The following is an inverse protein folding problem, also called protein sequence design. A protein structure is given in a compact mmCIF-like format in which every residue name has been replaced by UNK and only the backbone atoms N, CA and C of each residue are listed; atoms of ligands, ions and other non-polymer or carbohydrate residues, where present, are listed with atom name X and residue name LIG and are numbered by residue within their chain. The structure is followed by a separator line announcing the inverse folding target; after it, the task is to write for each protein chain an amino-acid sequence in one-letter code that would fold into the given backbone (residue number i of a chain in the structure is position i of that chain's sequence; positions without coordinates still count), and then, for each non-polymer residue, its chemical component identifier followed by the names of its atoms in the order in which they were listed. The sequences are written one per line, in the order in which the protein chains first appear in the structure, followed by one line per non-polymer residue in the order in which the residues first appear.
data_IF_303074096108
#
_entry.id   IF_303074096108
#
_cell.length_a   1.000
_cell.length_b   1.000
_cell.length_c   1.000
_cell.angle_alpha   90.00
_cell.angle_beta   90.00
_cell.angle_gamma   90.00
#
_symmetry.space_group_name_H-M   'P 1'
#
loop_
_entity.id
_entity.type
_entity.pdbx_description
1 polymer ?
#
# COMPACT_ATOMS: atom_id res chain seq x y z
N UNK A 1 19.86 -23.36 -7.46
CA UNK A 1 19.42 -23.05 -6.15
C UNK A 1 19.26 -21.29 -6.50
N UNK A 2 19.09 -20.57 -7.40
CA UNK A 2 18.85 -19.15 -7.90
C UNK A 2 17.34 -18.64 -7.75
N UNK A 3 16.49 -19.41 -7.76
CA UNK A 3 14.93 -19.15 -7.63
C UNK A 3 14.31 -18.89 -6.34
N UNK A 4 14.97 -19.23 -5.14
CA UNK A 4 14.73 -18.78 -3.91
C UNK A 4 14.65 -17.74 -3.29
N UNK A 5 15.61 -16.78 -3.83
CA UNK A 5 16.27 -15.37 -3.48
C UNK A 5 15.26 -14.50 -4.37
N UNK A 6 14.47 -15.03 -5.55
CA UNK A 6 13.54 -14.00 -6.42
C UNK A 6 12.36 -13.63 -5.60
N UNK A 7 12.08 -14.42 -5.27
CA UNK A 7 10.52 -14.65 -4.10
C UNK A 7 10.53 -13.48 -3.27
N UNK A 8 11.16 -13.76 -2.32
CA UNK A 8 10.99 -12.40 -1.31
C UNK A 8 11.80 -11.09 -1.16
N UNK A 9 12.64 -10.86 -2.71
CA UNK A 9 12.60 -9.28 -2.92
C UNK A 9 11.66 -8.94 -3.64
N UNK A 10 10.99 -9.42 -4.64
CA UNK A 10 9.62 -9.37 -5.10
C UNK A 10 8.57 -8.69 -4.38
N UNK A 11 8.32 -9.63 -3.24
CA UNK A 11 7.55 -9.20 -2.16
C UNK A 11 7.38 -8.42 -1.22
N UNK A 12 8.70 -7.72 -0.90
CA UNK A 12 8.87 -6.61 0.05
C UNK A 12 9.27 -5.46 -0.87
N UNK A 13 9.18 -5.23 -2.45
CA UNK A 13 9.41 -4.57 -3.36
C UNK A 13 7.85 -3.92 -3.63
N UNK A 14 7.18 -4.93 -3.64
CA UNK A 14 5.40 -4.99 -3.70
C UNK A 14 4.73 -4.04 -2.48
N UNK A 15 5.00 -4.55 -1.11
CA UNK A 15 5.26 -3.63 -0.32
C UNK A 15 5.22 -2.36 -0.03
N UNK A 16 6.81 -1.97 -0.38
CA UNK A 16 6.94 -0.95 -0.16
C UNK A 16 6.34 0.20 -1.19
N UNK A 17 5.67 -0.61 -2.20
CA UNK A 17 5.47 0.34 -3.50
C UNK A 17 3.69 0.55 -2.72
N UNK A 18 2.98 -0.29 -2.36
CA UNK A 18 1.93 -0.07 -1.39
C UNK A 18 1.79 1.44 -0.37
N UNK A 19 2.66 1.10 0.41
CA UNK A 19 3.19 2.03 1.77
C UNK A 19 3.15 3.40 1.11
N UNK A 20 4.14 3.37 -0.27
CA UNK A 20 4.06 4.58 -1.00
C UNK A 20 2.88 5.46 -1.41
N UNK A 21 2.15 4.67 -2.10
CA UNK A 21 1.30 5.17 -2.73
C UNK A 21 0.17 5.62 -1.57
N UNK A 22 0.31 4.91 -0.16
CA UNK A 22 -0.89 5.41 0.65
C UNK A 22 0.04 6.96 1.15
N UNK A 23 0.91 6.94 1.42
CA UNK A 23 1.73 8.26 1.76
C UNK A 23 2.00 9.30 0.99
N UNK A 24 1.77 9.25 -0.38
CA UNK A 24 1.87 9.92 -1.35
C UNK A 24 -0.16 9.92 -1.23
N UNK A 25 -0.64 9.76 -1.24
CA UNK A 25 -2.41 9.78 -1.30
C UNK A 25 -2.36 10.96 0.48
N UNK A 26 -1.96 10.96 1.15
CA UNK A 26 -1.70 11.33 2.32
C UNK A 26 -1.40 12.84 2.72
N UNK A 27 0.02 12.67 1.40
CA UNK A 27 0.60 14.06 1.53
C UNK A 27 0.35 15.02 0.01
N UNK A 28 -0.54 14.60 -0.86
CA UNK A 28 -1.11 15.14 -1.56
C UNK A 28 -2.75 16.00 -1.10
N UNK A 29 -3.64 15.30 -0.17
CA UNK A 29 -4.79 15.39 0.60
C UNK A 29 -4.32 16.52 1.61
N UNK A 30 -3.62 16.18 2.23
CA UNK A 30 -2.88 17.26 3.46
C UNK A 30 -2.74 18.34 2.44
N UNK A 31 -1.83 18.11 1.69
CA UNK A 31 -1.65 19.24 1.09
C UNK A 31 -2.30 20.75 0.40
N UNK A 32 -3.46 20.09 -0.49
CA UNK A 32 -4.46 20.63 -0.45
C UNK A 32 -5.35 21.04 0.25
N UNK A 33 -5.51 20.40 1.23
CA UNK A 33 -6.12 20.71 2.27
C UNK A 33 -5.90 22.18 2.76
N UNK A 34 -4.34 22.21 3.10
CA UNK A 34 -3.69 23.58 3.33
C UNK A 34 -3.75 24.67 2.87
N UNK A 35 -3.71 24.18 1.44
CA UNK A 35 -4.08 25.00 0.26
C UNK A 35 -5.55 25.59 0.31
N UNK A 36 -6.36 24.79 0.60
CA UNK A 36 -7.91 25.37 0.68
C UNK A 36 -8.11 26.01 1.72
N UNK A 37 -7.66 26.22 3.32
CA UNK A 37 -7.17 26.61 3.99
C UNK A 37 -6.90 28.07 3.77
N UNK A 38 -5.54 28.39 3.46
CA UNK A 38 -4.89 29.49 3.29
C UNK A 38 -5.29 30.01 1.67
N UNK A 39 -5.88 29.60 0.61
CA UNK A 39 -5.58 30.23 -0.11
C UNK A 39 -7.69 29.66 -1.07
N UNK A 40 -8.52 30.76 -0.86
CA UNK A 40 -9.38 30.16 -1.69
C UNK A 40 -9.24 30.29 -3.30
N UNK A 41 -8.74 29.14 -3.36
CA UNK A 41 -8.12 28.94 -5.34
C UNK A 41 -9.10 27.72 -5.28
N UNK A 42 -10.63 27.07 -6.23
CA UNK A 42 -11.20 26.24 -5.58
C UNK A 42 -11.40 25.23 -6.68
N UNK A 43 -10.75 25.77 -7.81
CA UNK A 43 -11.30 25.51 -9.31
C UNK A 43 -10.24 23.91 -9.34
N UNK A 44 -9.03 24.20 -9.16
CA UNK A 44 -7.82 23.15 -9.72
C UNK A 44 -7.87 22.18 -8.06
N UNK A 45 -8.30 22.42 -7.21
CA UNK A 45 -7.73 22.03 -5.61
C UNK A 45 -8.46 20.65 -5.70
N UNK A 46 -9.86 20.90 -5.77
CA UNK A 46 -10.81 19.93 -5.43
C UNK A 46 -10.19 17.85 -6.69
N UNK A 47 -9.81 18.17 -7.67
CA UNK A 47 -9.23 17.48 -8.56
C UNK A 47 -8.01 16.76 -7.55
N UNK A 48 -7.59 17.23 -7.26
CA UNK A 48 -5.94 17.13 -6.64
C UNK A 48 -6.29 16.14 -5.04
N UNK A 49 -7.41 16.60 -4.65
CA UNK A 49 -8.03 15.62 -3.06
C UNK A 49 -8.35 14.76 -3.75
N UNK A 50 -9.26 14.81 -4.88
CA UNK A 50 -9.66 13.71 -4.94
C UNK A 50 -9.00 12.67 -5.57
N UNK A 51 -7.89 12.84 -6.27
CA UNK A 51 -6.69 12.19 -6.85
C UNK A 51 -5.93 11.53 -5.33
N UNK A 52 -5.79 12.26 -4.36
CA UNK A 52 -5.08 11.79 -2.90
C UNK A 52 -6.00 10.74 -2.37
N UNK A 53 -7.21 11.14 -2.91
CA UNK A 53 -8.49 9.79 -1.86
C UNK A 53 -8.08 8.63 -2.79
N UNK A 54 -8.18 8.65 -4.38
CA UNK A 54 -7.94 7.29 -4.84
C UNK A 54 -6.90 7.04 -4.13
N UNK A 55 -5.38 7.35 -4.47
CA UNK A 55 -4.41 6.68 -4.42
C UNK A 55 -4.66 6.00 -2.53
N UNK A 56 -5.18 6.76 -1.68
CA UNK A 56 -5.37 6.19 -0.37
C UNK A 56 -6.30 4.53 -0.41
N UNK A 57 -7.56 4.82 -1.68
CA UNK A 57 -8.37 3.89 -1.77
C UNK A 57 -7.51 2.72 -1.68
N UNK A 58 -7.26 3.11 -3.04
CA UNK A 58 -6.17 1.58 -3.83
C UNK A 58 -5.17 1.31 -2.89
N UNK A 59 -4.13 2.30 -2.11
CA UNK A 59 -3.55 1.57 -1.11
C UNK A 59 -4.20 0.72 -0.08
N UNK A 60 -4.59 0.96 0.05
CA UNK A 60 -5.41 0.17 1.81
C UNK A 60 -6.55 -0.74 0.62
N UNK A 61 -7.01 -1.09 -0.10
CA UNK A 61 -7.47 -2.15 -0.68
C UNK A 61 -6.18 -3.08 -1.00
N UNK A 62 -5.33 -2.76 -1.66
CA UNK A 62 -3.89 -3.68 -1.47
C UNK A 62 -3.53 -4.04 -0.14
N UNK A 63 -3.35 -3.00 1.10
CA UNK A 63 -2.96 -3.45 2.00
C UNK A 63 -3.66 -4.77 2.97
N UNK A 64 -4.91 -4.80 2.51
CA UNK A 64 -6.01 -5.39 3.19
C UNK A 64 -5.97 -6.75 2.24
N UNK A 65 -5.76 -6.72 1.07
CA UNK A 65 -5.07 -7.92 0.16
C UNK A 65 -4.03 -8.22 0.85
N UNK A 66 -3.37 -8.00 1.15
CA UNK A 66 -2.07 -8.60 1.64
C UNK A 66 -2.41 -9.00 2.95
N UNK A 67 -2.94 -8.42 3.55
CA UNK A 67 -2.98 -8.87 5.23
C UNK A 67 -4.24 -9.86 5.24
N UNK A 68 -5.13 -9.90 4.52
CA UNK A 68 -5.77 -11.31 4.12
C UNK A 68 -4.77 -12.86 3.41
N UNK A 69 -3.72 -13.07 2.64
CA UNK A 69 -2.73 -13.29 2.27
C UNK A 69 -1.97 -13.92 3.11
N UNK A 70 -1.81 -12.74 3.89
CA UNK A 70 -0.33 -13.13 4.82
C UNK A 70 -1.23 -14.04 6.05
N UNK A 71 -2.01 -13.75 6.48
CA UNK A 71 -2.98 -14.81 7.15
C UNK A 71 -3.17 -16.32 7.07
N UNK A 72 -3.72 -16.37 5.67
CA UNK A 72 -4.32 -17.74 5.10
C UNK A 72 -2.81 -18.48 4.80
N UNK A 73 -1.69 -17.84 4.38
CA UNK A 73 -0.53 -18.34 3.56
C UNK A 73 0.69 -18.95 4.79
N UNK A 74 0.39 -17.85 5.99
CA UNK A 74 1.34 -17.87 7.18
C UNK A 74 1.67 -19.41 7.62
N UNK A 75 0.26 -19.90 7.61
CA UNK A 75 -0.36 -21.30 8.65
C UNK A 75 0.42 -22.48 7.63
N UNK A 76 0.67 -22.48 6.58
CA UNK A 76 1.13 -23.27 5.95
C UNK A 76 2.76 -23.78 5.85
N UNK A 77 3.10 -23.18 6.50
CA UNK A 77 4.84 -22.92 6.40
C UNK A 77 5.16 -24.03 7.74
N UNK A 78 4.24 -23.75 8.70
CA UNK A 78 4.53 -24.56 9.95
C UNK A 78 3.64 -25.88 10.14
N UNK A 79 3.04 -26.02 9.34
CA UNK A 79 2.79 -27.44 8.88
C UNK A 79 3.38 -28.97 7.98
N UNK A 80 4.74 -27.66 7.25
CA UNK A 80 5.74 -28.29 6.79
C UNK A 80 6.91 -28.63 7.33
N UNK A 81 7.32 -27.78 8.26
CA UNK A 81 8.50 -28.35 8.94
C UNK A 81 8.31 -29.23 9.72
N UNK A 82 7.09 -29.99 9.96
CA UNK A 82 6.96 -31.20 10.81
C UNK A 82 7.02 -32.23 10.11
N UNK A 83 6.98 -32.73 8.91
CA UNK A 83 6.90 -33.72 8.18
C UNK A 83 8.59 -34.03 7.68
N UNK A 84 9.32 -33.53 8.16
CA UNK A 84 10.95 -33.37 8.03
C UNK A 84 11.71 -34.51 9.11
N UNK A 85 11.07 -34.43 10.43
CA UNK A 85 12.18 -34.88 11.27
C UNK A 85 11.84 -36.26 11.11
#
# INVERSE_FOLDING_TARGET
MKEAIKYPIVSIANFAKYEIFIVVGILMSIGVLMKMVFHYNIDSDWFWLLAGLGLMVEGSISLAKQRKFDRKYKIIEIGNDSEKK
#
